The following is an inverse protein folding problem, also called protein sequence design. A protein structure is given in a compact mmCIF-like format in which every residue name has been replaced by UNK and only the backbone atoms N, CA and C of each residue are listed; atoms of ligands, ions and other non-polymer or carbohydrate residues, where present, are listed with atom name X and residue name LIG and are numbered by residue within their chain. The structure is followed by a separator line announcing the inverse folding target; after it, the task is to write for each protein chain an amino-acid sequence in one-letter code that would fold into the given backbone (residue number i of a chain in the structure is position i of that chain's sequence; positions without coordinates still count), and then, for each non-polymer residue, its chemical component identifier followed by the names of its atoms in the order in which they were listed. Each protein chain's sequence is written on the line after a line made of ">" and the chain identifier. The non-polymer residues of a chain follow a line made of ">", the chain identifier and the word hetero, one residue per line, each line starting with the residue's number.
data_IF_629446613694
#
_entry.id   IF_629446613694
#
_cell.length_a   1.000
_cell.length_b   1.000
_cell.length_c   1.000
_cell.angle_alpha   90.00
_cell.angle_beta   90.00
_cell.angle_gamma   90.00
#
_symmetry.space_group_name_H-M   'P 1'
#
loop_
_entity.id
_entity.type
_entity.pdbx_description
1 polymer ?
#
# COMPACT_ATOMS: atom_id res chain seq x y z
N UNK A 1 15.54 -1.58 -7.06
CA UNK A 1 15.69 -1.59 -5.53
C UNK A 1 16.29 -1.53 -4.90
N UNK A 2 17.27 -0.51 -4.47
CA UNK A 2 18.40 -0.64 -3.81
C UNK A 2 18.28 -1.00 -2.28
N UNK A 3 17.50 -0.93 -1.57
CA UNK A 3 17.62 -1.54 -0.16
C UNK A 3 15.89 -2.42 0.30
N UNK A 4 16.28 -3.54 0.38
CA UNK A 4 15.62 -4.70 0.78
C UNK A 4 15.89 -5.55 2.03
N UNK A 5 15.03 -5.24 3.10
CA UNK A 5 15.25 -5.97 4.15
C UNK A 5 14.83 -7.57 4.34
N UNK A 6 15.18 -8.63 4.55
CA UNK A 6 14.31 -9.81 4.50
C UNK A 6 13.21 -9.90 4.37
N UNK A 7 11.98 -8.74 5.52
CA UNK A 7 10.79 -8.65 5.36
C UNK A 7 10.33 -7.37 5.18
N UNK A 8 10.83 -6.62 4.65
CA UNK A 8 10.88 -5.39 4.23
C UNK A 8 11.61 -4.82 2.85
N UNK A 9 10.45 -4.22 2.09
CA UNK A 9 11.16 -3.61 1.03
C UNK A 9 10.28 -2.11 1.11
N UNK A 10 11.13 -1.21 0.32
CA UNK A 10 10.60 -0.07 0.34
C UNK A 10 10.54 0.33 -1.24
N UNK A 11 9.55 1.47 -1.95
CA UNK A 11 9.19 1.13 -2.93
C UNK A 11 8.58 2.24 -3.14
N UNK A 12 9.59 3.32 -4.21
CA UNK A 12 9.44 5.13 -4.62
C UNK A 12 9.18 5.49 -5.71
N UNK A 13 8.87 6.32 -6.14
CA UNK A 13 8.27 6.64 -7.31
C UNK A 13 9.20 8.49 -7.37
N UNK A 14 9.96 8.20 -8.60
CA UNK A 14 10.63 9.57 -9.07
C UNK A 14 9.87 10.10 -10.33
N UNK A 15 10.39 11.58 -10.13
CA UNK A 15 9.81 11.87 -11.17
C UNK A 15 10.97 13.48 -11.72
N UNK A 16 11.64 13.68 -12.37
CA UNK A 16 12.50 14.89 -13.02
C UNK A 16 13.56 14.79 -11.51
N UNK A 17 13.64 12.95 -11.07
CA UNK A 17 14.69 13.33 -9.98
C UNK A 17 14.00 13.76 -8.51
N UNK A 18 13.13 13.87 -8.76
CA UNK A 18 12.06 14.31 -7.34
C UNK A 18 11.58 12.93 -6.58
N UNK A 19 11.69 12.60 -5.34
CA UNK A 19 10.76 11.88 -4.91
C UNK A 19 9.41 12.03 -4.57
N UNK A 20 8.24 11.55 -5.31
CA UNK A 20 7.19 11.80 -5.09
C UNK A 20 5.99 10.84 -4.70
N UNK A 21 6.21 9.69 -4.29
CA UNK A 21 5.67 8.84 -3.81
C UNK A 21 6.76 7.96 -2.66
N UNK A 22 6.01 6.97 -2.00
CA UNK A 22 7.02 6.29 -1.29
C UNK A 22 5.87 5.15 -0.32
N UNK A 23 6.47 3.89 -0.28
CA UNK A 23 5.57 3.11 0.50
C UNK A 23 7.14 2.24 1.04
N UNK A 24 5.78 1.47 1.74
CA UNK A 24 7.17 0.25 2.50
C UNK A 24 6.05 -1.60 2.19
N UNK A 25 6.25 -2.03 2.34
CA UNK A 25 5.95 -3.72 1.99
C UNK A 25 6.74 -4.51 3.25
N UNK A 26 6.40 -4.85 3.98
CA UNK A 26 6.12 -5.74 5.44
C UNK A 26 5.56 -7.65 4.84
N UNK A 27 6.77 -7.95 4.61
CA UNK A 27 6.00 -9.66 4.55
C UNK A 27 5.76 -10.10 5.67
N UNK A 28 4.34 -10.63 5.58
CA UNK A 28 4.19 -11.31 6.98
C UNK A 28 3.08 -12.63 6.46
N UNK A 29 3.75 -13.60 7.08
CA UNK A 29 3.35 -15.19 6.85
C UNK A 29 3.65 -15.15 4.92
N UNK A 30 2.26 -14.86 4.47
CA UNK A 30 1.72 -15.61 3.32
C UNK A 30 1.58 -14.23 2.40
N UNK A 31 1.27 -12.57 3.42
CA UNK A 31 0.77 -12.05 2.57
C UNK A 31 1.92 -10.69 2.79
N UNK A 32 1.76 -9.63 2.19
CA UNK A 32 2.45 -8.32 2.53
C UNK A 32 1.45 -7.57 3.15
N UNK A 33 2.05 -6.30 4.04
CA UNK A 33 1.38 -5.79 4.98
C UNK A 33 1.96 -3.98 4.32
N UNK A 34 1.43 -3.33 3.79
CA UNK A 34 1.40 -2.25 2.93
C UNK A 34 1.36 -1.23 4.05
N UNK A 35 2.42 -0.34 4.63
CA UNK A 35 2.87 1.00 5.38
C UNK A 35 3.24 1.82 4.95
N UNK A 36 2.78 3.33 5.83
CA UNK A 36 3.94 4.16 4.88
C UNK A 36 3.74 4.50 3.91
N UNK A 37 2.36 4.58 3.71
CA UNK A 37 1.98 4.99 1.56
C UNK A 37 1.82 6.68 1.81
N UNK A 38 3.02 7.65 1.53
CA UNK A 38 3.30 9.10 1.80
C UNK A 38 3.23 9.24 0.05
N UNK A 39 2.74 10.38 0.11
CA UNK A 39 2.65 11.45 -1.12
C UNK A 39 3.10 12.84 -0.52
N UNK A 40 3.96 13.69 -0.64
CA UNK A 40 4.22 14.77 0.05
C UNK A 40 3.24 16.11 -0.44
N UNK A 41 2.34 16.77 0.05
CA UNK A 41 1.57 17.49 0.03
C UNK A 41 1.68 18.36 -1.57
N UNK A 42 2.79 18.73 -2.24
CA UNK A 42 3.14 19.39 -3.27
C UNK A 42 2.72 18.75 -4.65
N UNK A 43 2.51 17.30 -3.93
CA UNK A 43 2.66 16.26 -5.48
C UNK A 43 1.47 15.36 -5.16
N UNK A 44 0.58 15.71 -4.34
CA UNK A 44 -0.67 15.38 -4.01
C UNK A 44 -1.62 15.97 -5.36
N UNK A 45 -2.55 14.62 -5.70
CA UNK A 45 -3.95 14.60 -6.52
C UNK A 45 -2.96 14.99 -8.37
N UNK A 46 -1.90 14.55 -8.07
CA UNK A 46 -1.55 13.90 -9.33
C UNK A 46 -1.07 12.44 -9.88
N UNK A 47 -1.70 11.40 -9.24
CA UNK A 47 -2.07 10.09 -9.14
C UNK A 47 -0.56 9.29 -8.99
N UNK A 48 0.01 10.32 -7.95
CA UNK A 48 1.64 9.53 -8.53
C UNK A 48 1.41 8.12 -7.10
N UNK A 49 0.37 8.10 -6.14
CA UNK A 49 0.22 7.14 -5.62
C UNK A 49 -0.38 6.11 -6.16
N UNK A 50 -1.31 6.57 -6.72
CA UNK A 50 -2.07 5.31 -7.85
C UNK A 50 -0.70 4.51 -8.78
N UNK A 51 -0.13 5.46 -9.29
CA UNK A 51 1.01 4.85 -9.61
C UNK A 51 1.88 3.81 -9.04
N UNK A 52 2.08 4.31 -8.35
CA UNK A 52 3.46 3.91 -7.46
C UNK A 52 2.79 2.39 -6.76
N UNK A 53 1.55 2.72 -6.64
CA UNK A 53 0.63 1.39 -6.13
C UNK A 53 0.59 0.61 -7.24
N UNK A 54 0.45 0.41 -8.29
CA UNK A 54 0.33 0.14 -9.65
C UNK A 54 1.53 -0.61 -10.03
N UNK A 55 2.60 -0.14 -9.82
CA UNK A 55 4.24 -0.71 -10.36
C UNK A 55 4.31 -1.87 -9.04
N UNK A 56 4.11 -1.25 -8.01
CA UNK A 56 4.01 -1.94 -6.74
C UNK A 56 3.94 -3.79 -7.42
N UNK A 57 2.37 -3.65 -7.91
CA UNK A 57 1.38 -4.77 -7.92
C UNK A 57 1.99 -5.53 -8.77
N UNK A 58 2.68 -5.05 -9.77
CA UNK A 58 2.84 -5.48 -11.05
C UNK A 58 4.41 -6.02 -10.39
N UNK A 59 5.13 -5.62 -10.51
CA UNK A 59 6.34 -6.37 -9.53
C UNK A 59 5.83 -7.52 -8.70
N UNK A 60 4.99 -7.28 -7.93
CA UNK A 60 4.31 -8.33 -7.03
C UNK A 60 4.43 -9.65 -8.34
N UNK A 61 3.42 -9.31 -8.93
CA UNK A 61 2.83 -10.07 -10.18
C UNK A 61 3.82 -11.16 -10.72
N UNK A 62 4.85 -10.48 -10.64
CA UNK A 62 5.83 -11.52 -11.48
C UNK A 62 6.29 -12.42 -10.75
N UNK A 63 6.33 -12.53 -9.54
CA UNK A 63 6.45 -13.49 -8.43
C UNK A 63 5.35 -14.46 -7.74
N UNK A 64 4.27 -14.41 -8.71
CA UNK A 64 3.04 -15.54 -8.44
C UNK A 64 1.71 -14.47 -7.84
N UNK A 65 0.85 -14.97 -7.07
CA UNK A 65 -0.14 -14.47 -6.21
C UNK A 65 0.15 -13.39 -5.43
N UNK A 66 -0.44 -12.57 -5.71
CA UNK A 66 -0.38 -11.22 -4.78
C UNK A 66 -1.82 -11.15 -3.12
N UNK A 67 -1.07 -10.96 -2.86
CA UNK A 67 -1.89 -10.62 -1.44
C UNK A 67 -1.51 -9.38 -0.35
N UNK A 68 -1.90 -8.28 -0.45
CA UNK A 68 -1.31 -7.15 -0.08
C UNK A 68 -2.92 -6.68 0.63
N UNK A 69 -2.48 -6.20 2.16
CA UNK A 69 -3.23 -5.86 3.56
C UNK A 69 -2.67 -4.44 3.60
N UNK A 70 -3.52 -3.25 3.91
CA UNK A 70 -3.58 -2.19 4.62
C UNK A 70 -4.39 -1.75 5.83
N UNK A 71 -4.44 -0.52 5.82
CA UNK A 71 -5.45 0.07 6.76
C UNK A 71 -5.40 1.29 6.36
N UNK A 72 -6.88 1.77 6.11
CA UNK A 72 -7.08 3.16 5.60
C UNK A 72 -7.97 4.17 6.81
N UNK A 73 -7.78 5.21 7.04
CA UNK A 73 -8.26 5.88 8.22
C UNK A 73 -9.99 5.95 7.02
N UNK A 74 -10.72 6.02 7.56
CA UNK A 74 -12.03 5.76 6.57
C UNK A 74 -12.78 7.13 6.96
N UNK A 75 -12.06 8.08 7.34
CA UNK A 75 -12.23 9.72 6.87
C UNK A 75 -11.27 10.28 5.52
N UNK A 76 -10.24 9.24 5.36
CA UNK A 76 -9.95 9.55 4.23
C UNK A 76 -10.05 9.14 2.60
N UNK A 77 -10.82 9.51 2.47
CA UNK A 77 -11.60 9.30 1.18
C UNK A 77 -11.18 9.52 0.07
N UNK A 78 -9.59 10.30 0.09
CA UNK A 78 -8.45 10.29 -0.74
C UNK A 78 -7.85 8.99 -1.08
N UNK A 79 -7.43 8.63 -0.04
CA UNK A 79 -6.48 7.45 0.27
C UNK A 79 -7.20 6.21 -0.37
N UNK A 80 -8.73 6.18 0.39
CA UNK A 80 -9.70 4.73 -0.16
C UNK A 80 -10.33 5.21 -1.36
N UNK A 81 -10.36 5.99 -2.13
CA UNK A 81 -10.55 6.10 -3.67
C UNK A 81 -9.22 5.95 -4.79
N UNK A 82 -7.83 5.93 -4.18
CA UNK A 82 -6.38 5.50 -4.71
C UNK A 82 -6.75 4.06 -4.43
N UNK A 83 -6.56 2.98 -3.06
CA UNK A 83 -7.12 2.23 -3.09
C UNK A 83 -7.83 1.35 -3.95
N UNK A 84 -9.00 1.74 -4.04
CA UNK A 84 -9.84 1.23 -4.60
C UNK A 84 -9.50 1.07 -6.39
N UNK A 85 -9.29 2.37 -6.77
CA UNK A 85 -8.82 2.32 -8.39
C UNK A 85 -7.64 1.39 -8.50
N UNK A 86 -7.03 1.02 -8.03
CA UNK A 86 -5.66 0.35 -8.00
C UNK A 86 -6.19 -1.79 -7.21
N UNK A 87 -7.44 -2.01 -7.62
CA UNK A 87 -8.13 -2.87 -7.29
C UNK A 87 -7.86 -3.35 -6.01
N UNK A 88 -8.16 -2.69 -5.05
CA UNK A 88 -8.12 -3.02 -3.80
C UNK A 88 -9.63 -3.24 -3.09
N UNK A 89 -10.19 -3.79 -2.54
CA UNK A 89 -11.26 -3.89 -1.78
C UNK A 89 -11.51 -3.78 -0.23
N UNK A 90 -12.86 -2.99 0.33
CA UNK A 90 -12.66 -3.78 1.67
C UNK A 90 -12.84 -4.73 2.18
N UNK A 91 -11.79 -5.27 2.92
CA UNK A 91 -11.99 -6.85 3.60
C UNK A 91 -12.55 -6.21 4.67
N UNK A 92 -11.93 -5.72 5.96
CA UNK A 92 -12.34 -5.52 7.38
C UNK A 92 -13.32 -4.48 7.08
N UNK A 93 -14.48 -3.78 8.14
CA UNK A 93 -14.56 -3.14 8.76
C UNK A 93 -14.09 -2.64 9.60
N UNK A 94 -13.33 -2.98 10.57
CA UNK A 94 -12.54 -2.42 11.14
C UNK A 94 -10.93 -3.15 10.91
N UNK A 95 -9.86 -2.50 10.32
CA UNK A 95 -9.12 -2.75 10.28
C UNK A 95 -8.07 -3.25 11.05
N UNK A 96 -7.18 -3.72 11.02
CA UNK A 96 -5.99 -5.05 11.56
C UNK A 96 -4.45 -4.29 11.52
N UNK A 97 -3.98 -3.88 12.41
CA UNK A 97 -2.65 -3.66 12.39
C UNK A 97 -1.83 -5.19 12.49
N UNK A 98 -1.29 -5.50 11.37
CA UNK A 98 -1.07 -7.06 11.69
C UNK A 98 0.02 -7.48 12.34
N UNK A 99 1.03 -6.45 12.16
CA UNK A 99 2.16 -6.72 13.04
C UNK A 99 2.17 -7.18 14.49
N UNK A 100 1.42 -6.44 15.42
CA UNK A 100 0.68 -6.14 16.48
C UNK A 100 -0.53 -6.95 16.95
N UNK A 101 -1.39 -7.13 15.48
CA UNK A 101 -2.64 -7.91 15.69
C UNK A 101 -3.61 -7.35 16.42
N UNK A 102 -3.46 -6.25 16.27
CA UNK A 102 -4.34 -4.58 17.21
C UNK A 102 -5.49 -4.67 15.85
N UNK A 103 -6.85 -3.92 16.68
CA UNK A 103 -7.57 -3.26 15.91
C UNK A 103 -7.85 -2.11 16.10
N UNK A 104 -8.07 -1.37 15.02
CA UNK A 104 -8.72 0.04 15.23
C UNK A 104 -9.81 0.22 14.03
N UNK A 105 -10.76 0.81 15.16
CA UNK A 105 -12.12 0.63 14.27
C UNK A 105 -12.09 2.16 13.63
N UNK A 106 -11.00 3.16 13.59
CA UNK A 106 -11.21 4.08 12.76
C UNK A 106 -10.38 3.97 11.49
N UNK A 107 -9.96 2.73 10.92
CA UNK A 107 -9.65 2.29 9.98
C UNK A 107 -10.39 1.27 9.02
N UNK A 108 -10.92 1.27 7.78
CA UNK A 108 -10.86 -0.03 7.38
C UNK A 108 -9.19 -1.29 6.88
N UNK A 109 -9.48 -2.32 6.56
CA UNK A 109 -9.14 -3.27 6.53
C UNK A 109 -9.15 -3.61 4.62
N UNK A 110 -7.91 -2.75 3.75
CA UNK A 110 -7.69 -3.24 2.68
C UNK A 110 -7.51 -4.26 2.26
N UNK A 111 -7.32 -4.63 1.27
CA UNK A 111 -6.53 -5.91 0.40
C UNK A 111 -7.10 -5.83 -1.01
N UNK A 112 -6.11 -6.45 -1.64
CA UNK A 112 -5.70 -6.30 -2.72
C UNK A 112 -5.33 -8.09 -2.78
N UNK A 113 -6.07 -8.93 -3.12
CA UNK A 113 -5.90 -10.52 -3.64
C UNK A 113 -5.86 -11.19 -5.18
N UNK A 114 -4.74 -11.54 -5.65
CA UNK A 114 -4.68 -12.06 -6.81
C UNK A 114 -4.04 -13.64 -7.09
N UNK A 115 -4.96 -14.67 -6.74
CA UNK A 115 -3.88 -16.06 -7.07
C UNK A 115 -3.51 -16.16 -8.50
#
# INVERSE_FOLDING_TARGET
>A
DFFTLPENTYYVLEKDNMLVSAARLSKINDFYYLEALETPPKYRKKGYASELLNEMITHLHQQGSVDIRDCVSKTNTASLATHKKCGFFIAEENGIYYPSNTVNNKTYGMRYFIR
#
